data_IF_441741503471
#
_entry.id   IF_441741503471
#
_cell.length_a   1.000
_cell.length_b   1.000
_cell.length_c   1.000
_cell.angle_alpha   90.00
_cell.angle_beta   90.00
_cell.angle_gamma   90.00
#
_symmetry.space_group_name_H-M   'P 1'
#
loop_
_entity.id
_entity.type
_entity.pdbx_description
1 polymer ?
#
# COMPACT_ATOMS: atom_id res chain seq x y z
N UNK A 1 34.59 35.61 -5.51
CA UNK A 1 35.64 35.87 -6.37
C UNK A 1 36.73 34.77 -6.56
N UNK A 2 37.25 34.79 -7.83
CA UNK A 2 38.27 33.93 -8.41
C UNK A 2 39.47 33.18 -7.28
N UNK A 3 39.90 32.77 -6.70
CA UNK A 3 41.08 32.45 -5.90
C UNK A 3 42.52 31.62 -6.70
N UNK A 4 42.97 32.09 -7.41
CA UNK A 4 44.26 31.85 -8.45
C UNK A 4 43.81 32.37 -10.00
N UNK A 5 44.43 31.88 -11.03
CA UNK A 5 44.84 32.09 -12.21
C UNK A 5 43.41 31.65 -13.17
N UNK A 6 42.87 32.69 -13.33
CA UNK A 6 40.87 32.47 -13.88
C UNK A 6 40.56 33.36 -14.53
N UNK A 7 39.51 33.42 -15.59
CA UNK A 7 38.30 34.35 -15.41
C UNK A 7 37.08 33.96 -15.63
N UNK A 8 36.06 34.07 -15.40
CA UNK A 8 34.81 33.94 -15.66
C UNK A 8 34.84 34.44 -17.24
N UNK A 9 33.55 33.64 -17.85
CA UNK A 9 33.28 33.84 -19.79
C UNK A 9 32.28 34.89 -19.38
N UNK A 10 31.88 35.98 -20.36
CA UNK A 10 31.06 36.73 -20.40
C UNK A 10 30.37 36.58 -22.04
N UNK A 11 29.45 37.24 -22.52
CA UNK A 11 28.15 37.43 -23.65
C UNK A 11 28.49 38.85 -23.95
N UNK A 12 29.70 39.14 -24.92
CA UNK A 12 30.20 40.45 -25.41
C UNK A 12 29.20 40.97 -26.77
N UNK A 13 29.10 41.99 -27.43
CA UNK A 13 29.28 42.62 -28.84
C UNK A 13 29.54 41.44 -29.66
N UNK A 14 31.43 40.92 -29.70
CA UNK A 14 31.87 40.67 -30.68
C UNK A 14 32.37 39.38 -30.54
N UNK A 15 31.47 38.78 -29.37
CA UNK A 15 31.92 37.32 -28.70
C UNK A 15 32.46 37.51 -27.16
N UNK A 16 33.13 35.98 -26.87
CA UNK A 16 33.12 36.30 -25.61
C UNK A 16 33.91 37.28 -24.83
N UNK A 17 33.82 37.49 -23.72
CA UNK A 17 34.90 38.20 -23.30
C UNK A 17 34.92 38.08 -21.97
N UNK A 18 35.85 37.99 -21.52
CA UNK A 18 36.70 37.70 -19.75
C UNK A 18 36.85 38.50 -18.42
N UNK A 19 36.66 38.48 -17.67
CA UNK A 19 36.46 39.13 -16.60
C UNK A 19 36.83 38.44 -15.13
N UNK A 20 37.70 38.95 -13.94
CA UNK A 20 37.76 38.47 -12.60
C UNK A 20 36.58 38.66 -11.88
N UNK A 21 35.43 39.88 -12.53
CA UNK A 21 35.00 40.14 -11.26
C UNK A 21 33.60 39.35 -11.35
N UNK A 22 33.46 39.09 -9.93
CA UNK A 22 32.26 37.73 -9.38
C UNK A 22 31.02 38.35 -9.11
N UNK A 23 30.86 39.85 -9.07
CA UNK A 23 29.40 39.78 -8.23
C UNK A 23 28.67 39.99 -9.63
N UNK A 24 28.16 38.83 -9.64
CA UNK A 24 26.70 38.51 -10.58
C UNK A 24 25.59 38.60 -9.76
N UNK A 25 24.59 39.43 -10.79
CA UNK A 25 23.35 39.16 -10.27
C UNK A 25 22.03 38.48 -11.55
N UNK A 26 20.81 38.38 -10.61
CA UNK A 26 20.20 37.56 -11.41
C UNK A 26 19.50 39.07 -12.07
N UNK A 27 19.35 38.45 -13.45
CA UNK A 27 18.15 39.81 -14.37
C UNK A 27 16.87 38.97 -14.40
N UNK A 28 16.22 39.85 -14.61
CA UNK A 28 14.54 39.86 -14.56
C UNK A 28 14.38 38.65 -15.53
N UNK A 29 15.30 38.19 -16.32
CA UNK A 29 14.50 36.96 -17.53
C UNK A 29 15.64 35.94 -16.79
N UNK A 30 16.21 35.42 -15.50
CA UNK A 30 16.76 34.50 -14.72
C UNK A 30 17.91 34.17 -15.21
N UNK A 31 18.69 35.14 -15.81
CA UNK A 31 20.18 34.90 -16.67
C UNK A 31 20.97 35.69 -15.43
N UNK A 32 22.32 34.87 -15.48
CA UNK A 32 23.25 35.70 -14.54
C UNK A 32 23.83 36.60 -15.53
N UNK A 33 23.64 38.12 -14.97
CA UNK A 33 24.51 38.93 -15.81
C UNK A 33 25.41 40.06 -14.46
N UNK A 34 26.56 40.63 -14.99
CA UNK A 34 27.33 41.21 -14.49
C UNK A 34 26.86 42.59 -14.48
N UNK A 35 27.28 42.96 -13.56
CA UNK A 35 27.06 44.91 -12.76
C UNK A 35 26.76 45.64 -14.42
N UNK A 36 27.44 44.90 -15.80
CA UNK A 36 27.44 45.52 -16.61
C UNK A 36 26.26 45.04 -18.16
N UNK A 37 25.63 44.69 -17.40
CA UNK A 37 24.69 43.81 -17.85
C UNK A 37 24.78 42.84 -18.98
N UNK A 38 26.58 42.11 -19.31
CA UNK A 38 26.82 41.19 -19.74
C UNK A 38 26.72 40.23 -19.12
N UNK A 39 26.23 38.89 -20.17
CA UNK A 39 25.50 37.37 -19.30
C UNK A 39 26.65 36.33 -18.98
N UNK A 40 26.76 35.85 -18.04
CA UNK A 40 27.59 34.89 -17.68
C UNK A 40 27.46 33.79 -18.85
N UNK A 41 28.88 33.03 -19.38
CA UNK A 41 28.47 31.84 -20.07
C UNK A 41 29.02 31.12 -19.37
N UNK A 42 28.99 29.90 -19.25
CA UNK A 42 28.92 28.04 -18.86
C UNK A 42 28.28 27.15 -19.41
N UNK A 43 28.49 25.92 -18.66
CA UNK A 43 27.67 24.97 -19.76
C UNK A 43 26.60 24.55 -18.77
N UNK A 44 25.33 24.39 -19.72
CA UNK A 44 23.93 24.38 -19.70
C UNK A 44 23.68 23.16 -18.86
N UNK A 45 22.92 22.13 -19.02
CA UNK A 45 22.14 20.94 -18.27
C UNK A 45 21.49 20.91 -19.34
N UNK A 46 21.47 19.43 -19.82
CA UNK A 46 20.25 18.73 -20.39
C UNK A 46 19.30 18.01 -20.02
N UNK A 47 17.72 17.67 -20.41
CA UNK A 47 17.09 17.13 -19.96
C UNK A 47 17.11 16.24 -19.12
N UNK A 48 18.29 15.42 -18.66
CA UNK A 48 18.61 14.47 -17.78
C UNK A 48 19.47 15.17 -16.51
N UNK A 49 19.51 16.53 -16.58
CA UNK A 49 20.71 17.05 -15.48
C UNK A 49 21.96 17.08 -15.98
N UNK A 50 22.33 16.41 -17.20
CA UNK A 50 24.21 16.13 -17.26
C UNK A 50 24.39 17.70 -17.79
N UNK A 51 25.58 17.65 -17.11
CA UNK A 51 26.32 18.76 -17.51
C UNK A 51 26.82 18.81 -19.34
N UNK A 52 26.31 19.98 -19.98
CA UNK A 52 26.75 19.77 -21.55
C UNK A 52 27.69 20.43 -21.57
N UNK A 53 29.30 19.52 -21.68
CA UNK A 53 30.19 20.57 -21.93
C UNK A 53 30.67 21.15 -23.34
N UNK A 54 29.65 20.62 -24.58
CA UNK A 54 29.96 20.73 -25.97
C UNK A 54 30.25 21.87 -26.40
N UNK A 55 29.33 23.11 -25.53
CA UNK A 55 29.19 24.67 -25.76
C UNK A 55 29.01 25.03 -24.63
N UNK A 56 28.96 26.31 -24.81
CA UNK A 56 29.45 27.71 -23.91
C UNK A 56 27.68 28.51 -24.46
N UNK A 57 26.53 28.47 -23.08
CA UNK A 57 25.44 29.35 -23.06
C UNK A 57 25.31 30.34 -22.15
N UNK A 58 24.51 31.23 -22.30
CA UNK A 58 24.20 31.75 -21.14
C UNK A 58 23.60 31.00 -20.22
N UNK A 59 24.17 31.14 -18.73
CA UNK A 59 23.49 30.51 -18.24
C UNK A 59 21.78 31.40 -17.15
N UNK A 60 21.39 30.75 -16.78
CA UNK A 60 20.38 30.49 -17.11
C UNK A 60 19.75 29.76 -15.57
N UNK A 61 19.13 30.76 -14.31
CA UNK A 61 19.11 29.83 -13.51
C UNK A 61 17.09 30.24 -12.93
N UNK A 62 16.48 29.16 -13.61
CA UNK A 62 15.07 29.79 -13.76
C UNK A 62 14.56 29.20 -12.16
N UNK A 63 14.20 30.44 -11.58
CA UNK A 63 13.87 30.50 -10.29
C UNK A 63 12.21 30.36 -10.33
N UNK A 64 11.63 29.11 -9.95
CA UNK A 64 9.97 28.73 -9.82
C UNK A 64 9.45 27.95 -10.37
N UNK A 65 9.75 27.59 -11.42
CA UNK A 65 9.85 26.66 -12.39
C UNK A 65 9.99 25.62 -12.08
N UNK A 66 10.81 25.01 -11.24
CA UNK A 66 11.77 23.67 -11.39
C UNK A 66 10.73 23.02 -10.19
N UNK A 67 9.58 22.67 -9.85
CA UNK A 67 10.06 21.55 -8.90
C UNK A 67 9.45 20.21 -9.55
N UNK A 68 10.91 19.69 -9.53
CA UNK A 68 10.91 18.10 -10.62
C UNK A 68 10.57 17.46 -9.17
N UNK A 69 9.38 17.12 -9.32
CA UNK A 69 8.80 15.63 -8.52
C UNK A 69 9.65 14.75 -9.29
N UNK A 70 10.42 13.90 -7.68
CA UNK A 70 10.82 12.67 -8.32
C UNK A 70 10.14 11.51 -7.19
N UNK A 71 10.15 10.72 -8.23
CA UNK A 71 9.46 9.16 -7.14
C UNK A 71 10.75 8.73 -6.45
N UNK A 72 10.25 8.49 -4.85
CA UNK A 72 11.26 7.79 -4.36
C UNK A 72 11.85 6.84 -4.60
N UNK A 73 13.71 6.61 -4.43
CA UNK A 73 13.73 5.03 -5.46
C UNK A 73 14.58 4.55 -3.87
N UNK A 74 14.80 4.95 -2.91
CA UNK A 74 15.31 4.62 -1.60
C UNK A 74 14.79 5.08 -0.26
N UNK A 75 14.58 4.18 0.43
CA UNK A 75 14.26 4.20 1.96
C UNK A 75 15.54 3.44 2.96
N UNK A 76 15.39 4.48 3.77
CA UNK A 76 16.39 3.78 4.95
C UNK A 76 15.69 3.96 6.29
N UNK A 77 15.46 3.20 6.77
CA UNK A 77 14.95 2.96 8.37
C UNK A 77 15.56 2.54 9.07
N UNK A 78 15.95 3.21 10.29
CA UNK A 78 16.60 2.30 11.51
C UNK A 78 15.80 2.90 12.71
N UNK A 79 15.89 1.97 13.28
CA UNK A 79 14.85 1.82 14.81
C UNK A 79 15.37 0.44 15.55
N UNK A 80 14.66 1.02 16.77
CA UNK A 80 14.90 -0.57 17.86
C UNK A 80 13.77 -1.60 17.82
N UNK A 81 13.84 -2.55 17.76
CA UNK A 81 13.02 -3.74 18.02
C UNK A 81 13.27 -4.99 19.26
N UNK A 82 12.64 -4.72 19.65
CA UNK A 82 12.62 -6.02 20.61
C UNK A 82 12.78 -7.38 20.71
N UNK A 83 14.39 -7.93 20.60
CA UNK A 83 14.95 -8.81 19.87
C UNK A 83 14.48 -10.04 21.73
N UNK A 84 14.21 -8.95 22.77
CA UNK A 84 13.93 -10.31 24.17
C UNK A 84 12.75 -10.78 24.08
N UNK A 85 11.56 -9.85 22.96
CA UNK A 85 10.17 -10.22 22.99
C UNK A 85 9.36 -11.19 23.19
N UNK A 86 8.08 -11.97 23.10
CA UNK A 86 7.80 -12.97 22.62
C UNK A 86 8.13 -13.38 21.41
N UNK A 87 8.44 -14.79 20.47
CA UNK A 87 8.74 -15.47 19.54
C UNK A 87 7.08 -15.33 19.01
N UNK A 88 7.14 -15.08 18.09
CA UNK A 88 5.08 -14.90 17.43
C UNK A 88 5.43 -16.58 16.86
N UNK A 89 4.20 -17.38 17.14
CA UNK A 89 3.99 -18.73 17.21
C UNK A 89 2.82 -18.99 16.41
N UNK A 90 2.05 -18.10 15.81
CA UNK A 90 0.65 -18.13 15.40
C UNK A 90 -0.07 -16.80 15.11
N UNK A 91 -0.94 -16.73 14.34
CA UNK A 91 -1.45 -15.50 13.47
C UNK A 91 -2.84 -15.75 13.84
N UNK A 92 -3.93 -14.64 13.27
CA UNK A 92 -5.31 -15.38 13.85
C UNK A 92 -5.96 -16.21 12.88
N UNK A 93 -6.88 -16.97 13.33
CA UNK A 93 -7.49 -17.71 12.60
C UNK A 93 -9.27 -17.37 13.01
N UNK A 94 -10.31 -16.97 12.16
CA UNK A 94 -11.38 -16.75 12.31
C UNK A 94 -12.36 -17.72 11.13
N UNK A 95 -13.50 -18.55 11.97
CA UNK A 95 -14.59 -18.64 10.74
C UNK A 95 -15.85 -18.30 10.67
N UNK A 96 -16.59 -18.01 9.67
CA UNK A 96 -17.52 -17.75 9.98
C UNK A 96 -18.59 -18.66 10.53
N UNK A 97 -19.66 -18.54 11.16
CA UNK A 97 -20.29 -18.97 12.46
C UNK A 97 -21.73 -20.32 11.79
N UNK A 98 -22.08 -19.38 10.62
CA UNK A 98 -22.94 -20.08 9.70
C UNK A 98 -22.50 -20.51 8.34
N UNK A 99 -22.51 -21.58 7.85
CA UNK A 99 -22.19 -22.35 6.47
C UNK A 99 -22.93 -21.51 5.69
N UNK A 100 -22.28 -21.66 3.87
CA UNK A 100 -22.98 -20.58 2.92
C UNK A 100 -23.09 -21.46 2.56
N UNK A 101 -24.14 -21.44 1.47
CA UNK A 101 -24.86 -22.33 0.46
C UNK A 101 -25.07 -21.72 -1.10
N UNK A 102 -24.76 -22.04 -2.30
CA UNK A 102 -25.36 -21.42 -3.22
C UNK A 102 -26.35 -22.31 -3.97
N UNK A 103 -27.87 -21.16 -4.13
CA UNK A 103 -29.31 -21.50 -4.27
C UNK A 103 -29.66 -20.59 -5.90
N UNK A 104 -28.81 -21.31 -6.76
CA UNK A 104 -29.14 -20.68 -8.34
C UNK A 104 -30.46 -20.91 -8.60
N UNK A 105 -31.35 -19.87 -8.05
CA UNK A 105 -32.98 -20.81 -9.12
C UNK A 105 -33.65 -20.50 -7.58
N UNK A 106 -33.32 -20.64 -6.47
CA UNK A 106 -34.60 -20.43 -5.45
C UNK A 106 -34.66 -21.13 -4.75
N UNK A 107 -34.27 -22.11 -4.52
CA UNK A 107 -34.74 -23.58 -3.37
C UNK A 107 -33.94 -23.56 -2.79
N UNK A 108 -33.44 -23.39 -1.85
CA UNK A 108 -32.28 -23.94 -0.97
C UNK A 108 -32.61 -25.46 -0.43
N UNK A 109 -31.57 -26.15 -1.40
CA UNK A 109 -31.81 -27.64 -1.05
C UNK A 109 -30.43 -27.86 -0.57
N UNK A 110 -30.56 -28.26 1.30
CA UNK A 110 -28.97 -28.30 2.24
C UNK A 110 -28.11 -29.38 1.13
N UNK A 111 -26.46 -29.38 0.78
CA UNK A 111 -26.43 -30.05 0.14
C UNK A 111 -25.27 -28.93 -0.76
N UNK A 112 -25.93 -28.04 -1.33
CA UNK A 112 -25.06 -26.97 -2.62
C UNK A 112 -23.92 -26.19 -2.04
N UNK A 113 -23.20 -26.48 -1.14
CA UNK A 113 -22.29 -25.90 -0.54
C UNK A 113 -21.56 -24.69 -1.47
N UNK A 114 -21.35 -23.41 -0.87
CA UNK A 114 -21.12 -22.46 -1.70
C UNK A 114 -19.62 -22.44 -2.08
N UNK A 115 -18.62 -22.08 -2.76
CA UNK A 115 -17.70 -22.09 -3.13
C UNK A 115 -17.07 -20.95 -3.73
N UNK A 116 -15.69 -20.61 -3.86
CA UNK A 116 -15.52 -19.37 -4.80
C UNK A 116 -16.03 -19.17 -5.80
N UNK A 117 -16.49 -19.77 -6.95
CA UNK A 117 -17.15 -19.75 -8.18
C UNK A 117 -19.19 -19.22 -7.75
N UNK A 118 -19.19 -19.47 -6.53
CA UNK A 118 -20.77 -19.19 -6.13
C UNK A 118 -20.98 -17.35 -7.14
N UNK A 119 -22.18 -17.33 -7.54
CA UNK A 119 -22.45 -16.05 -7.35
C UNK A 119 -22.85 -15.28 -6.00
N UNK A 120 -22.31 -14.01 -6.03
CA UNK A 120 -23.07 -13.68 -4.71
C UNK A 120 -24.44 -13.21 -4.39
N UNK A 121 -25.13 -13.43 -5.88
CA UNK A 121 -26.80 -13.16 -5.87
C UNK A 121 -27.56 -14.59 -5.41
N UNK A 122 -26.29 -15.80 -5.63
CA UNK A 122 -27.50 -17.19 -5.61
C UNK A 122 -26.46 -17.41 -4.01
N UNK A 123 -25.78 -16.42 -3.51
CA UNK A 123 -25.03 -16.54 -1.83
C UNK A 123 -26.49 -16.56 -0.87
N UNK A 124 -26.56 -17.67 -0.24
CA UNK A 124 -27.39 -17.74 0.95
C UNK A 124 -26.74 -18.23 2.02
N UNK A 125 -27.11 -17.87 3.43
CA UNK A 125 -26.66 -18.47 4.66
C UNK A 125 -27.58 -19.78 4.82
N UNK A 126 -27.31 -21.08 5.18
CA UNK A 126 -27.46 -22.14 5.21
C UNK A 126 -28.77 -21.74 6.48
N UNK A 127 -29.97 -21.98 5.77
CA UNK A 127 -31.34 -22.73 6.55
C UNK A 127 -31.57 -20.80 5.89
N UNK A 128 -31.56 -19.97 5.84
CA UNK A 128 -31.91 -18.81 5.12
C UNK A 128 -32.57 -18.88 3.93
N UNK A 129 -33.91 -17.89 3.85
CA UNK A 129 -34.79 -17.92 2.57
C UNK A 129 -34.28 -17.12 1.57
N UNK A 130 -33.67 -15.86 2.08
CA UNK A 130 -33.05 -14.85 1.60
C UNK A 130 -31.87 -14.58 0.61
N UNK A 131 -31.74 -13.87 -0.05
CA UNK A 131 -30.31 -14.00 -0.59
C UNK A 131 -29.36 -12.99 0.43
N UNK A 132 -27.94 -13.35 0.52
CA UNK A 132 -27.35 -12.18 1.30
C UNK A 132 -26.88 -10.81 0.43
N UNK A 133 -26.91 -11.14 -0.75
CA UNK A 133 -26.91 -9.46 -1.74
C UNK A 133 -27.82 -9.96 -3.01
N UNK A 134 -27.97 -8.46 -3.25
CA UNK A 134 -28.95 -8.42 -4.10
C UNK A 134 -27.72 -7.78 -5.66
N UNK A 135 -28.59 -8.00 -6.67
CA UNK A 135 -27.72 -6.77 -8.25
C UNK A 135 -27.88 -5.47 -7.97
N UNK A 136 -26.56 -5.09 -8.10
CA UNK A 136 -26.87 -3.58 -7.63
C UNK A 136 -26.08 -3.28 -6.03
N UNK A 137 -26.47 -4.19 -5.33
CA UNK A 137 -25.91 -3.98 -3.93
C UNK A 137 -24.20 -3.30 -3.88
N UNK A 138 -24.22 -2.33 -3.00
CA UNK A 138 -22.46 -2.43 -2.98
C UNK A 138 -21.90 -2.54 -1.33
N UNK A 139 -21.66 -3.57 -1.68
CA UNK A 139 -20.76 -4.03 -0.22
C UNK A 139 -19.23 -3.52 -0.01
N UNK A 140 -19.42 -3.17 1.58
CA UNK A 140 -18.12 -1.97 2.32
C UNK A 140 -18.18 -3.02 3.44
N UNK A 141 -16.46 -2.98 3.50
CA UNK A 141 -15.78 -4.22 4.11
C UNK A 141 -14.80 -3.25 4.80
N UNK A 142 -15.50 -3.04 6.57
CA UNK A 142 -14.55 -2.15 7.60
C UNK A 142 -13.65 -3.27 8.67
N UNK A 143 -12.89 -3.37 8.15
CA UNK A 143 -12.16 -4.47 9.48
C UNK A 143 -11.62 -3.74 10.40
N UNK A 144 -10.99 -4.60 11.72
CA UNK A 144 -9.95 -4.18 12.32
C UNK A 144 -8.74 -5.18 12.46
N UNK A 145 -7.35 -4.64 12.19
CA UNK A 145 -6.15 -5.11 12.66
C UNK A 145 -5.54 -4.60 13.62
N UNK A 146 -4.96 -5.21 14.27
CA UNK A 146 -3.88 -4.53 15.93
C UNK A 146 -4.56 -3.62 16.58
N UNK A 147 -6.21 -3.59 16.55
CA UNK A 147 -6.94 -3.13 17.45
C UNK A 147 -7.36 -2.07 16.36
N UNK A 148 -6.68 -1.69 14.88
CA UNK A 148 -6.62 -0.29 14.59
C UNK A 148 -8.06 -0.73 12.94
N UNK A 149 -8.61 0.15 13.06
CA UNK A 149 -10.06 0.44 12.00
C UNK A 149 -9.29 0.56 10.67
N UNK A 150 -9.37 -0.47 9.67
CA UNK A 150 -8.95 -0.38 8.61
C UNK A 150 -9.96 0.99 7.24
N UNK A 151 -9.03 0.80 6.20
CA UNK A 151 -9.69 2.15 5.63
C UNK A 151 -10.60 1.15 4.47
N UNK A 152 -12.26 1.46 4.41
CA UNK A 152 -13.00 0.76 4.02
C UNK A 152 -12.82 0.42 2.27
N UNK A 153 -12.65 -1.15 1.98
CA UNK A 153 -13.46 -1.47 0.87
C UNK A 153 -14.47 -1.52 0.30
N UNK A 154 -14.95 -1.26 -1.05
CA UNK A 154 -16.07 -1.58 -1.49
C UNK A 154 -15.99 -2.48 -2.46
N UNK A 155 -17.55 -3.47 -2.81
CA UNK A 155 -17.54 -4.24 -3.88
C UNK A 155 -18.46 -4.30 -4.40
N UNK A 156 -19.50 -3.64 -5.67
CA UNK A 156 -20.32 -3.51 -6.29
C UNK A 156 -20.99 -5.17 -6.70
N UNK A 157 -22.31 -5.43 -6.19
CA UNK A 157 -22.55 -6.99 -6.54
C UNK A 157 -23.09 -6.83 -8.25
N UNK A 158 -22.46 -6.66 -8.96
CA UNK A 158 -23.45 -7.50 -10.48
C UNK A 158 -23.24 -8.89 -10.71
N UNK A 159 -24.44 -9.21 -12.25
CA UNK A 159 -24.88 -10.66 -12.26
C UNK A 159 -23.56 -11.73 -12.56
N UNK A 160 -22.53 -11.27 -12.21
CA UNK A 160 -21.46 -12.00 -12.63
C UNK A 160 -20.64 -12.20 -11.29
N UNK A 161 -20.66 -11.45 -10.52
CA UNK A 161 -20.02 -11.33 -8.84
C UNK A 161 -19.98 -12.62 -8.80
N UNK A 162 -18.44 -12.68 -7.93
CA UNK A 162 -18.33 -14.27 -7.27
C UNK A 162 -18.24 -14.03 -5.82
N UNK A 163 -18.16 -15.14 -5.25
CA UNK A 163 -18.08 -15.35 -3.98
C UNK A 163 -16.58 -15.05 -4.08
N UNK A 164 -15.61 -15.16 -4.99
CA UNK A 164 -14.17 -15.67 -4.71
C UNK A 164 -13.78 -14.04 -4.99
N UNK A 165 -14.34 -13.43 -5.38
CA UNK A 165 -14.24 -11.50 -6.16
C UNK A 165 -14.38 -11.12 -4.45
N UNK A 166 -14.99 -11.52 -3.51
CA UNK A 166 -15.37 -10.83 -2.24
C UNK A 166 -14.85 -10.96 -1.13
N UNK A 167 -14.21 -12.73 -1.33
CA UNK A 167 -12.95 -13.14 -0.12
C UNK A 167 -11.63 -12.70 -0.81
N UNK A 168 -11.73 -12.22 -1.86
CA UNK A 168 -10.66 -11.38 -2.30
C UNK A 168 -10.50 -9.94 -1.89
N UNK A 169 -11.57 -9.17 -1.96
CA UNK A 169 -11.20 -7.90 -1.15
C UNK A 169 -10.92 -7.74 0.38
N UNK A 170 -11.86 -8.77 0.76
CA UNK A 170 -11.88 -9.20 2.18
C UNK A 170 -9.66 -9.48 2.72
N UNK A 171 -9.48 -10.36 1.88
CA UNK A 171 -7.93 -10.68 1.84
C UNK A 171 -6.84 -9.19 1.80
N UNK A 172 -7.26 -8.73 0.56
CA UNK A 172 -7.04 -7.57 0.44
C UNK A 172 -6.94 -6.09 1.23
N UNK A 173 -8.03 -6.11 1.50
CA UNK A 173 -8.59 -5.28 3.10
C UNK A 173 -7.92 -5.49 4.09
N UNK A 174 -7.80 -6.48 4.45
CA UNK A 174 -7.12 -7.08 5.96
C UNK A 174 -5.39 -6.84 5.36
N UNK A 175 -4.52 -6.68 4.05
CA UNK A 175 -3.70 -6.72 3.73
C UNK A 175 -2.84 -7.96 4.53
N UNK A 176 -3.31 -9.02 4.16
CA UNK A 176 -2.90 -10.47 4.21
C UNK A 176 -1.82 -11.25 3.48
N UNK A 177 -0.58 -11.35 3.95
CA UNK A 177 0.35 -11.60 3.43
C UNK A 177 0.40 -13.01 2.79
N UNK A 178 0.68 -13.92 1.86
CA UNK A 178 0.20 -15.54 1.47
C UNK A 178 1.40 -15.57 0.83
N UNK A 179 1.47 -17.19 1.01
CA UNK A 179 3.13 -17.12 0.01
C UNK A 179 4.11 -17.70 -0.11
N UNK A 180 4.89 -18.00 -0.69
CA UNK A 180 6.58 -18.14 -0.38
C UNK A 180 6.75 -18.76 0.82
N UNK A 181 7.91 -18.11 1.34
CA UNK A 181 8.72 -18.12 3.03
C UNK A 181 7.58 -17.58 4.04
N UNK A 182 6.30 -17.04 3.67
CA UNK A 182 5.27 -16.82 4.83
C UNK A 182 4.80 -18.12 5.84
N UNK A 183 5.16 -17.85 6.94
CA UNK A 183 4.44 -18.90 7.39
C UNK A 183 3.10 -19.25 7.81
N UNK A 184 2.96 -20.82 7.43
CA UNK A 184 1.59 -21.69 8.03
C UNK A 184 0.49 -21.70 9.05
N UNK A 185 -0.24 -21.41 9.30
CA UNK A 185 -1.26 -21.50 10.54
C UNK A 185 -2.14 -23.41 10.08
N UNK A 186 -1.88 -23.99 10.88
CA UNK A 186 -2.70 -25.32 10.96
C UNK A 186 -2.01 -26.15 9.31
N UNK A 187 -1.15 -25.88 8.63
CA UNK A 187 -0.80 -26.73 7.30
C UNK A 187 -1.35 -25.24 6.77
N UNK A 188 -2.13 -24.05 6.85
CA UNK A 188 -2.98 -23.27 5.67
C UNK A 188 -1.92 -22.46 5.28
N UNK A 189 -1.89 -21.66 4.41
CA UNK A 189 -1.86 -20.63 3.64
C UNK A 189 -2.51 -19.10 4.52
N UNK A 190 -1.98 -18.49 4.82
CA UNK A 190 -2.95 -17.06 5.43
C UNK A 190 -3.32 -16.42 4.25
N UNK A 191 -4.77 -16.22 4.17
CA UNK A 191 -5.33 -15.61 3.42
C UNK A 191 -6.97 -15.89 3.37
N UNK A 192 -7.93 -15.27 2.94
CA UNK A 192 -9.22 -15.39 3.70
C UNK A 192 -10.22 -16.33 2.18
N UNK A 193 -10.58 -17.26 2.87
CA UNK A 193 -10.86 -18.52 1.74
C UNK A 193 -12.22 -19.10 1.89
N UNK A 194 -12.83 -20.25 1.38
CA UNK A 194 -14.21 -20.99 1.94
C UNK A 194 -13.97 -22.67 1.53
N UNK A 195 -14.02 -22.87 2.86
CA UNK A 195 -13.84 -24.07 3.18
C UNK A 195 -14.39 -25.54 2.77
N UNK A 196 -14.60 -26.31 2.42
CA UNK A 196 -15.15 -27.43 2.02
C UNK A 196 -16.47 -28.07 2.62
N UNK A 197 -16.86 -27.72 3.66
CA UNK A 197 -18.24 -27.53 4.47
C UNK A 197 -18.93 -25.87 4.37
N UNK A 198 -18.38 -25.17 3.59
CA UNK A 198 -18.95 -23.77 3.21
C UNK A 198 -18.77 -23.10 4.38
N UNK A 199 -17.86 -23.01 5.34
CA UNK A 199 -17.23 -21.65 6.18
C UNK A 199 -16.30 -20.76 5.60
N UNK A 200 -16.87 -19.52 5.68
CA UNK A 200 -15.51 -18.69 5.30
C UNK A 200 -14.32 -18.41 6.44
N UNK A 201 -13.11 -18.78 6.18
CA UNK A 201 -11.91 -19.14 6.89
C UNK A 201 -10.71 -17.61 6.56
N UNK A 202 -10.62 -16.84 7.72
CA UNK A 202 -9.67 -15.78 7.51
C UNK A 202 -8.23 -16.28 8.56
N UNK A 203 -7.53 -16.42 8.02
CA UNK A 203 -6.51 -16.87 8.67
C UNK A 203 -5.06 -15.37 8.13
N UNK A 204 -5.07 -15.14 9.22
CA UNK A 204 -4.30 -13.66 9.38
C UNK A 204 -3.04 -13.89 9.41
N UNK A 205 -1.71 -12.96 9.05
CA UNK A 205 -0.18 -13.03 9.76
C UNK A 205 0.34 -13.09 11.38
N UNK A 206 1.24 -13.55 11.46
CA UNK A 206 1.39 -13.50 12.99
C UNK A 206 1.99 -12.54 13.89
N UNK A 207 2.00 -11.93 14.49
CA UNK A 207 2.84 -10.99 15.19
C UNK A 207 1.08 -10.08 15.89
N UNK A 208 1.39 -9.63 17.53
CA UNK A 208 0.18 -9.12 17.66
C UNK A 208 -0.32 -8.15 17.00
N UNK A 209 0.77 -6.98 16.86
CA UNK A 209 -0.35 -5.90 15.61
C UNK A 209 -0.76 -6.19 14.24
N UNK A 210 -0.66 -7.57 14.05
CA UNK A 210 -1.42 -8.37 12.58
C UNK A 210 -2.54 -8.61 13.20
N UNK A 211 -2.80 -8.52 14.44
CA UNK A 211 -3.78 -9.58 15.21
C UNK A 211 -5.50 -9.15 14.48
N UNK A 212 -6.45 -9.58 13.71
CA UNK A 212 -7.49 -9.15 13.14
C UNK A 212 -8.54 -9.48 13.77
N UNK A 213 -9.41 -8.45 13.80
CA UNK A 213 -10.39 -8.46 14.71
C UNK A 213 -11.64 -8.32 13.88
N UNK A 214 -12.78 -9.18 13.48
CA UNK A 214 -14.02 -9.01 12.66
C UNK A 214 -15.35 -8.81 13.38
N UNK A 215 -16.14 -7.68 13.52
CA UNK A 215 -17.37 -7.47 14.01
C UNK A 215 -18.41 -7.32 13.27
N UNK A 216 -20.08 -8.07 13.39
CA UNK A 216 -20.87 -8.06 13.07
C UNK A 216 -20.98 -6.64 12.17
N UNK A 217 -20.97 -5.40 12.41
CA UNK A 217 -20.74 -4.32 12.02
C UNK A 217 -19.86 -3.60 11.05
N UNK A 218 -18.82 -4.57 10.64
CA UNK A 218 -17.81 -4.27 9.60
C UNK A 218 -18.22 -4.67 8.38
N UNK A 219 -19.23 -5.37 8.39
CA UNK A 219 -19.70 -5.81 7.11
C UNK A 219 -21.93 -4.85 6.85
N UNK A 220 -21.53 -4.10 5.42
CA UNK A 220 -22.25 -3.19 5.29
C UNK A 220 -22.99 -3.47 3.64
N UNK A 221 -24.04 -3.06 3.70
CA UNK A 221 -24.50 -3.45 2.49
C UNK A 221 -25.32 -1.99 1.59
N UNK A 222 -25.21 -1.16 0.56
CA UNK A 222 -26.40 -0.82 0.53
C UNK A 222 -27.11 -0.35 -1.12
N UNK A 223 -28.17 -0.63 -1.19
CA UNK A 223 -28.99 -0.36 -2.61
C UNK A 223 -28.80 0.88 -3.30
N UNK A 224 -28.35 2.13 -2.84
CA UNK A 224 -27.35 3.25 -3.03
C UNK A 224 -29.09 4.23 -2.64
N UNK A 225 -29.90 3.52 -1.52
CA UNK A 225 -31.13 4.17 -0.72
C UNK A 225 -31.14 4.00 0.45
N UNK A 226 -31.02 2.25 0.89
CA UNK A 226 -30.93 2.09 2.41
C UNK A 226 -29.73 1.51 2.23
N UNK A 227 -29.11 1.32 3.65
CA UNK A 227 -28.21 0.87 3.89
C UNK A 227 -28.58 -0.21 5.20
N UNK A 228 -27.85 -1.87 5.17
CA UNK A 228 -28.32 -2.88 6.04
C UNK A 228 -26.23 -3.33 6.43
N UNK A 229 -26.39 -3.69 7.30
CA UNK A 229 -25.82 -4.92 8.31
C UNK A 229 -25.33 -6.13 7.33
N UNK A 230 -24.49 -6.76 6.88
CA UNK A 230 -24.53 -8.18 6.06
C UNK A 230 -23.99 -8.83 7.58
N UNK A 231 -25.27 -9.72 7.88
CA UNK A 231 -24.94 -10.39 9.02
C UNK A 231 -23.91 -11.66 8.83
N UNK A 232 -22.47 -11.38 8.80
CA UNK A 232 -21.65 -12.55 8.66
C UNK A 232 -21.05 -12.67 10.11
N UNK A 233 -21.35 -13.37 11.27
CA UNK A 233 -20.92 -13.55 12.14
C UNK A 233 -19.22 -14.15 12.19
N UNK A 234 -18.43 -13.70 12.92
CA UNK A 234 -17.17 -14.71 13.28
C UNK A 234 -16.72 -15.57 13.89
N UNK A 235 -16.97 -16.91 14.56
CA UNK A 235 -15.81 -16.64 15.65
C UNK A 235 -14.14 -16.70 15.89
N UNK A 236 -13.98 -16.40 16.67
CA UNK A 236 -12.37 -15.94 16.90
C UNK A 236 -11.70 -17.46 17.68
N UNK A 237 -10.84 -18.30 16.57
CA UNK A 237 -10.57 -19.52 16.63
C UNK A 237 -8.87 -19.35 17.28
N UNK A 238 -8.35 -18.16 16.87
CA UNK A 238 -7.21 -17.92 17.27
C UNK A 238 -6.71 -16.86 17.75
N UNK A 239 -6.18 -16.42 18.30
CA UNK A 239 -5.40 -14.58 18.11
C UNK A 239 -3.93 -14.74 17.63
N UNK A 240 -3.29 -13.99 16.84
CA UNK A 240 -1.96 -13.66 16.39
C UNK A 240 -1.45 -13.17 18.20
N UNK A 241 -0.33 -13.62 18.18
CA UNK A 241 0.75 -13.61 18.93
C UNK A 241 2.36 -13.01 18.87
N UNK A 242 3.00 -12.65 19.35
CA UNK A 242 4.38 -12.18 19.61
C UNK A 242 4.62 -11.04 19.29
N UNK A 243 6.30 -10.56 19.76
CA UNK A 243 6.69 -9.37 19.57
C UNK A 243 6.73 -8.74 18.25
N UNK A 244 5.74 -7.55 18.33
CA UNK A 244 5.75 -6.88 16.59
C UNK A 244 5.44 -5.76 17.03
N UNK A 245 5.97 -4.83 16.11
CA UNK A 245 5.79 -2.90 15.88
C UNK A 245 5.39 -2.96 14.51
N UNK A 246 4.88 -1.68 14.61
CA UNK A 246 4.19 -0.87 13.05
C UNK A 246 5.10 0.53 13.25
N UNK A 247 5.47 0.65 12.01
CA UNK A 247 5.79 2.46 11.63
C UNK A 247 5.28 2.72 10.43
N UNK A 248 4.42 3.97 10.13
CA UNK A 248 4.26 4.46 8.69
C UNK A 248 5.32 5.40 8.16
N UNK A 249 5.79 5.35 6.90
CA UNK A 249 6.69 6.25 6.38
C UNK A 249 6.05 7.15 5.14
N UNK A 250 6.33 7.95 4.39
CA UNK A 250 6.06 8.47 3.06
C UNK A 250 6.64 8.30 2.26
N UNK A 251 6.41 7.77 0.78
CA UNK A 251 7.02 7.71 0.04
C UNK A 251 6.43 9.04 -1.39
N UNK A 252 6.90 9.37 -2.40
CA UNK A 252 6.86 9.83 -3.19
C UNK A 252 6.35 9.00 -4.48
N UNK A 253 5.78 9.53 -5.22
CA UNK A 253 5.57 8.70 -6.71
C UNK A 253 5.98 9.92 -7.63
N UNK A 254 5.75 9.19 -9.25
CA UNK A 254 6.58 10.10 -10.08
C UNK A 254 5.78 11.39 -11.01
N UNK A 255 4.58 11.63 -9.88
CA UNK A 255 3.73 13.22 -9.92
C UNK A 255 4.01 13.79 -8.78
N UNK A 256 4.98 13.20 -7.69
CA UNK A 256 5.29 13.89 -6.18
C UNK A 256 4.15 14.00 -5.94
N UNK A 257 2.98 13.25 -5.49
CA UNK A 257 1.97 12.92 -4.81
C UNK A 257 2.62 11.77 -3.48
N UNK A 258 1.93 11.93 -2.32
CA UNK A 258 2.34 11.02 -1.18
C UNK A 258 1.74 10.13 -1.28
N UNK A 259 2.26 9.00 -1.31
CA UNK A 259 2.55 7.47 -0.91
C UNK A 259 2.45 7.19 0.63
N UNK A 260 1.46 7.03 1.25
CA UNK A 260 1.75 6.53 2.56
C UNK A 260 1.84 5.10 2.45
N UNK A 261 3.33 4.31 3.55
CA UNK A 261 3.47 3.31 3.39
C UNK A 261 3.76 2.64 4.80
N UNK A 262 3.33 1.46 5.21
CA UNK A 262 3.20 1.09 6.64
C UNK A 262 3.82 -0.18 6.83
N UNK A 263 5.31 -0.16 7.82
CA UNK A 263 5.58 -1.02 7.81
C UNK A 263 5.77 -1.75 9.28
N UNK A 264 4.99 -3.30 8.81
CA UNK A 264 4.74 -4.12 10.33
C UNK A 264 6.03 -4.91 10.24
N UNK A 265 6.36 -5.52 11.72
CA UNK A 265 7.48 -6.25 11.85
C UNK A 265 6.87 -6.93 13.25
N UNK A 266 7.24 -8.25 13.07
CA UNK A 266 7.16 -9.10 14.22
C UNK A 266 8.50 -10.13 14.44
N UNK A 267 8.42 -10.55 15.79
CA UNK A 267 9.62 -11.28 15.88
C UNK A 267 9.02 -12.81 15.69
N UNK A 268 9.77 -13.56 14.49
CA UNK A 268 9.75 -14.41 13.64
C UNK A 268 10.38 -15.98 14.57
N UNK A 269 11.27 -15.58 14.60
CA UNK A 269 12.54 -16.49 15.31
C UNK A 269 13.46 -15.97 16.17
N UNK A 270 13.64 -16.68 17.11
CA UNK A 270 15.24 -16.55 17.94
C UNK A 270 15.86 -17.95 18.38
N UNK A 271 17.24 -17.63 17.71
CA UNK A 271 18.00 -18.67 18.65
C UNK A 271 18.99 -18.04 19.40
N UNK A 272 19.84 -18.66 20.39
CA UNK A 272 21.12 -18.21 20.99
C UNK A 272 21.79 -17.44 20.59
N UNK A 273 22.20 -17.05 19.81
CA UNK A 273 23.03 -15.83 19.22
C UNK A 273 22.37 -14.79 17.53
N UNK A 274 20.96 -15.57 17.51
CA UNK A 274 20.61 -13.90 16.35
C UNK A 274 18.62 -14.25 16.93
N UNK A 275 18.12 -13.06 16.43
CA UNK A 275 16.69 -12.96 16.32
C UNK A 275 16.80 -12.79 14.76
N UNK A 276 15.65 -13.17 14.25
CA UNK A 276 15.03 -13.03 12.49
C UNK A 276 13.81 -12.22 13.08
N UNK A 277 13.96 -11.42 12.18
CA UNK A 277 12.15 -10.44 12.32
C UNK A 277 11.67 -10.58 11.08
N UNK A 278 10.35 -11.14 10.37
CA UNK A 278 9.70 -10.95 9.46
C UNK A 278 8.93 -9.06 9.37
N UNK A 279 9.34 -8.61 8.17
CA UNK A 279 8.46 -7.63 7.90
C UNK A 279 7.25 -7.59 6.46
N UNK A 280 6.42 -6.74 6.70
CA UNK A 280 5.41 -6.23 6.06
C UNK A 280 5.53 -5.08 5.37
N UNK A 281 5.36 -4.68 4.27
CA UNK A 281 4.71 -3.44 3.22
C UNK A 281 3.57 -3.40 3.10
N UNK A 282 2.74 -2.16 3.66
CA UNK A 282 1.49 -1.87 2.85
C UNK A 282 1.49 -0.65 2.86
N UNK A 283 0.17 -0.36 1.71
CA UNK A 283 -0.07 0.88 1.41
C UNK A 283 -1.62 1.12 0.92
N UNK A 284 -2.44 1.86 1.65
CA UNK A 284 -3.99 2.01 0.94
C UNK A 284 -3.58 3.21 -0.22
N UNK A 285 -2.53 3.59 -0.67
CA UNK A 285 -2.01 4.27 -2.18
C UNK A 285 -1.51 3.79 -3.07
N UNK A 286 -1.22 2.23 -2.88
CA UNK A 286 -1.43 1.44 -4.15
C UNK A 286 -2.34 1.95 -5.17
N UNK A 287 -1.86 1.87 -6.05
CA UNK A 287 -3.01 1.69 -7.62
C UNK A 287 -3.66 1.00 -7.90
N UNK A 288 -3.51 -0.57 -7.46
CA UNK A 288 -4.89 -1.80 -7.53
C UNK A 288 -5.56 -1.71 -5.81
N UNK A 289 -6.21 -3.21 -5.91
CA UNK A 289 -6.98 -2.76 -4.68
C UNK A 289 -6.67 -3.75 -3.67
N UNK A 290 -5.21 -4.45 -3.79
CA UNK A 290 -4.29 -5.21 -3.04
C UNK A 290 -3.63 -3.79 -2.23
N UNK A 291 -3.48 -4.03 -0.95
CA UNK A 291 -2.55 -3.10 0.02
C UNK A 291 -1.31 -3.77 0.41
N UNK A 292 -1.00 -4.64 -0.11
CA UNK A 292 0.45 -5.37 -0.05
C UNK A 292 1.44 -5.04 -1.17
N UNK A 293 2.36 -4.57 -0.45
CA UNK A 293 3.86 -4.21 -1.22
C UNK A 293 4.30 -5.43 -0.96
N UNK A 294 5.05 -5.73 -0.28
CA UNK A 294 6.42 -6.86 -0.19
C UNK A 294 6.02 -7.40 1.22
N UNK A 295 7.00 -8.39 1.23
CA UNK A 295 7.29 -9.07 2.56
C UNK A 295 8.98 -9.29 2.63
N UNK A 296 9.70 -9.87 3.60
CA UNK A 296 10.69 -10.70 3.67
C UNK A 296 11.16 -10.45 5.28
N UNK A 297 12.37 -11.49 5.21
CA UNK A 297 12.73 -12.22 7.16
C UNK A 297 14.21 -11.62 7.16
#
# INVERSE_FOLDING_TARGET
>A
AIQGDGFFIVSGSDGNVYTRAGNFNLSSEDSLVTPAGLLVQGYGVDEDFNLVTTQLTDIEIPLGDLTVAQQTRNVEISGAVLSTGAVSTQGTTLSSQDAFVNTAGGTVVGGDTASGATLLTDLYKEGDTTALFNANDVISFTPRKGGRLLEPQKLTVTATTTLAEMLTMMDQTLGIHSGGDVPTEGGSNPGVTIDANGLIQVIGNRGSVNDISLTLGDFTKTDGTTSATVEIPFSKNQTADGESSITDFIVYDSLGQEVNVKLTTYLESRDSTSSTFRYFLESNDDSDADVVLANGS
#
